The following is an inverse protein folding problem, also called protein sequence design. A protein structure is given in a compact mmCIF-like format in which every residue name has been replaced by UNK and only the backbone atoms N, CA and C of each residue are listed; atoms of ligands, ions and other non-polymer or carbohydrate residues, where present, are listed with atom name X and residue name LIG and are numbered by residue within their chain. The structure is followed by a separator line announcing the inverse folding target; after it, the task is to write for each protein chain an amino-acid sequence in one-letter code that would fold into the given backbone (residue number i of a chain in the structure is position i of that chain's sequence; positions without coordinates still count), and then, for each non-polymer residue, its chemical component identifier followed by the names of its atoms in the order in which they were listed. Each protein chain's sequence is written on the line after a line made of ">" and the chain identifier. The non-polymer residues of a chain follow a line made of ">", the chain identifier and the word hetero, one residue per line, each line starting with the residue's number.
data_IF_930338196603
#
_entry.id   IF_930338196603
#
_cell.length_a   1.000
_cell.length_b   1.000
_cell.length_c   1.000
_cell.angle_alpha   90.00
_cell.angle_beta   90.00
_cell.angle_gamma   90.00
#
_symmetry.space_group_name_H-M   'P 1'
#
loop_
_entity.id
_entity.type
_entity.pdbx_description
1 polymer ?
#
# COMPACT_ATOMS: atom_id res chain seq x y z
N UNK A 1 -35.02 -25.18 -5.04
CA UNK A 1 -34.18 -24.52 -3.84
C UNK A 1 -32.70 -23.44 -4.40
N UNK A 2 -33.20 -22.41 -4.53
CA UNK A 2 -32.35 -21.78 -5.03
C UNK A 2 -31.17 -21.46 -4.18
N UNK A 3 -30.06 -21.82 -4.22
CA UNK A 3 -28.76 -21.34 -3.55
C UNK A 3 -28.69 -20.02 -4.38
N UNK A 4 -28.96 -18.66 -3.71
CA UNK A 4 -28.99 -17.47 -3.61
C UNK A 4 -27.61 -17.08 -3.92
N UNK A 5 -26.60 -17.04 -5.30
CA UNK A 5 -25.69 -16.41 -5.01
C UNK A 5 -25.63 -15.57 -4.32
N UNK A 6 -24.70 -15.48 -3.08
CA UNK A 6 -24.31 -14.25 -1.72
C UNK A 6 -23.98 -13.35 -2.78
N UNK A 7 -24.74 -12.10 -3.14
CA UNK A 7 -23.55 -10.61 -4.34
C UNK A 7 -22.58 -10.10 -3.20
N UNK A 8 -21.42 -10.63 -3.47
CA UNK A 8 -20.44 -9.48 -3.07
C UNK A 8 -20.52 -8.09 -2.46
N UNK A 9 -20.64 -8.02 -1.45
CA UNK A 9 -20.48 -6.82 -0.85
C UNK A 9 -19.30 -5.55 -2.01
N UNK A 10 -20.45 -4.48 -1.95
CA UNK A 10 -20.04 -3.21 -2.91
C UNK A 10 -18.38 -3.45 -2.78
N UNK A 11 -18.02 -3.39 -1.15
CA UNK A 11 -16.75 -2.64 -0.67
C UNK A 11 -15.79 -4.20 -0.96
N UNK A 12 -16.07 -5.03 -0.83
CA UNK A 12 -15.55 -6.07 -1.76
C UNK A 12 -15.15 -5.44 -3.09
N UNK A 13 -15.96 -5.27 -3.85
CA UNK A 13 -15.73 -5.14 -5.42
C UNK A 13 -14.64 -3.64 -5.18
N UNK A 14 -15.10 -2.42 -4.53
CA UNK A 14 -13.93 -1.84 -3.97
C UNK A 14 -12.43 -2.08 -3.57
N UNK A 15 -12.11 -3.09 -3.01
CA UNK A 15 -10.51 -3.52 -2.40
C UNK A 15 -10.42 -4.11 -3.90
N UNK A 16 -11.29 -4.98 -4.77
CA UNK A 16 -10.84 -5.72 -6.22
C UNK A 16 -10.35 -4.77 -6.89
N UNK A 17 -11.15 -3.43 -7.20
CA UNK A 17 -10.82 -2.34 -8.16
C UNK A 17 -9.29 -1.62 -7.78
N UNK A 18 -9.27 -1.46 -6.63
CA UNK A 18 -8.04 -1.16 -5.58
C UNK A 18 -6.88 -1.63 -6.26
N UNK A 19 -6.92 -3.07 -6.14
CA UNK A 19 -5.75 -3.64 -6.34
C UNK A 19 -5.96 -3.99 -8.01
N UNK A 20 -6.66 -3.91 -8.89
CA UNK A 20 -6.80 -4.52 -10.27
C UNK A 20 -5.99 -2.99 -10.69
N UNK A 21 -5.95 -2.14 -10.02
CA UNK A 21 -5.31 -0.78 -10.45
C UNK A 21 -4.09 -0.93 -9.90
N UNK A 22 -3.79 -1.12 -8.91
CA UNK A 22 -2.17 -1.28 -8.41
C UNK A 22 -1.57 -2.39 -9.36
N UNK A 23 -1.90 -3.60 -10.24
CA UNK A 23 -1.85 -4.27 -10.77
C UNK A 23 -1.67 -3.88 -12.18
N UNK A 24 -1.75 -2.64 -12.67
CA UNK A 24 -1.71 -2.24 -13.86
C UNK A 24 -1.11 -0.82 -14.01
N UNK A 25 -0.93 -0.69 -12.39
CA UNK A 25 0.09 0.27 -12.18
C UNK A 25 -0.78 2.09 -12.31
N UNK A 26 -1.74 1.94 -12.15
CA UNK A 26 -2.50 2.62 -12.05
C UNK A 26 -2.77 3.53 -10.63
N UNK A 27 -1.92 4.33 -10.84
CA UNK A 27 -2.07 5.00 -9.34
C UNK A 27 -3.35 6.31 -9.27
N UNK A 28 -3.76 6.81 -10.32
CA UNK A 28 -5.46 7.74 -10.43
C UNK A 28 -6.03 6.73 -10.06
N UNK A 29 -6.33 5.69 -10.66
CA UNK A 29 -7.07 4.60 -10.01
C UNK A 29 -7.40 4.68 -8.79
N UNK A 30 -6.16 4.23 -7.96
CA UNK A 30 -5.91 3.82 -6.53
C UNK A 30 -6.83 4.91 -6.19
N UNK A 31 -6.01 6.29 -6.12
CA UNK A 31 -6.11 7.34 -5.35
C UNK A 31 -7.65 7.67 -5.33
N UNK A 32 -8.43 7.10 -6.39
CA UNK A 32 -10.11 7.47 -6.24
C UNK A 32 -10.65 6.61 -5.65
N UNK A 33 -10.43 5.30 -5.13
CA UNK A 33 -10.95 4.73 -3.67
C UNK A 33 -11.12 5.09 -2.66
N UNK A 34 -10.08 6.39 -2.45
CA UNK A 34 -9.91 6.52 -1.03
C UNK A 34 -11.20 7.95 -0.42
N UNK A 35 -11.38 8.05 0.40
CA UNK A 35 -12.29 9.22 1.00
C UNK A 35 -11.21 10.52 1.11
N UNK A 36 -11.94 11.47 0.92
CA UNK A 36 -11.03 12.67 1.22
C UNK A 36 -10.54 13.10 1.99
N UNK A 37 -10.96 12.43 3.22
CA UNK A 37 -10.07 12.74 4.70
C UNK A 37 -9.91 10.91 5.11
N UNK A 38 -9.21 10.57 4.03
CA UNK A 38 -8.88 8.98 4.47
C UNK A 38 -7.41 8.65 5.41
N UNK A 39 -6.94 8.01 5.68
CA UNK A 39 -5.80 7.87 6.86
C UNK A 39 -5.57 6.34 6.17
N UNK A 40 -3.48 6.50 5.95
CA UNK A 40 -3.02 4.90 5.40
C UNK A 40 -1.99 4.91 6.35
N UNK A 41 -1.46 4.37 7.03
CA UNK A 41 -0.38 3.77 8.20
C UNK A 41 0.28 2.57 6.99
N UNK A 42 1.54 2.25 7.08
CA UNK A 42 2.29 0.95 7.00
C UNK A 42 3.59 1.32 7.82
N UNK A 43 4.65 0.34 7.88
CA UNK A 43 5.88 0.25 8.57
C UNK A 43 6.76 0.95 7.73
N UNK A 44 6.16 1.56 7.20
CA UNK A 44 7.23 3.05 6.05
C UNK A 44 6.94 4.34 6.30
N UNK A 45 5.63 4.24 5.57
CA UNK A 45 4.74 5.57 5.59
C UNK A 45 3.57 5.51 6.90
N UNK A 46 4.05 5.91 7.82
CA UNK A 46 3.55 5.65 9.52
C UNK A 46 2.16 6.08 9.62
N UNK A 47 1.99 7.23 9.09
CA UNK A 47 0.64 8.48 9.14
C UNK A 47 0.40 9.63 7.93
N UNK A 48 -0.59 8.35 6.87
CA UNK A 48 -0.63 9.81 5.87
C UNK A 48 -2.34 9.94 5.91
N UNK A 49 -2.19 11.02 5.75
CA UNK A 49 -3.69 11.52 5.48
C UNK A 49 -4.38 12.94 4.76
N UNK A 50 -5.90 12.96 4.16
CA UNK A 50 -6.10 13.09 3.38
C UNK A 50 -6.02 12.87 2.07
N UNK A 51 -5.01 13.88 1.13
CA UNK A 51 -4.67 13.68 -0.33
C UNK A 51 -3.46 12.46 -0.17
N UNK A 52 -2.65 12.56 1.20
CA UNK A 52 -1.43 11.76 1.07
C UNK A 52 -1.56 10.83 0.30
N UNK A 53 -2.17 10.05 0.76
CA UNK A 53 -2.21 8.27 0.48
C UNK A 53 -2.57 7.78 -1.02
N UNK A 54 -3.32 8.52 -1.59
CA UNK A 54 -3.49 8.52 -3.26
C UNK A 54 -2.19 8.98 -3.82
N UNK A 55 -1.73 10.00 -2.99
CA UNK A 55 0.01 10.60 -3.87
C UNK A 55 1.20 9.71 -3.66
N UNK A 56 0.57 8.72 -2.13
CA UNK A 56 1.25 8.13 -2.16
C UNK A 56 1.56 7.01 -3.49
N UNK A 57 0.48 6.55 -3.52
CA UNK A 57 0.37 5.10 -5.13
C UNK A 57 0.50 5.78 -5.98
N UNK A 58 0.40 7.56 -6.28
CA UNK A 58 0.97 7.83 -7.72
C UNK A 58 2.48 7.36 -7.65
N UNK A 59 3.38 8.21 -6.36
CA UNK A 59 4.76 8.39 -6.86
C UNK A 59 5.13 6.89 -6.80
N UNK A 60 4.63 5.79 -6.09
CA UNK A 60 5.27 4.63 -6.31
C UNK A 60 4.76 3.57 -7.61
N UNK A 61 3.43 3.86 -8.18
CA UNK A 61 3.50 3.52 -8.90
C UNK A 61 4.20 3.82 -10.28
N UNK A 62 4.51 5.39 -10.30
CA UNK A 62 4.66 6.58 -11.02
C UNK A 62 6.68 5.70 -11.80
N UNK A 63 7.25 5.79 -10.14
CA UNK A 63 8.34 5.14 -10.13
C UNK A 63 8.65 3.67 -10.74
N UNK A 64 7.51 2.87 -10.67
CA UNK A 64 7.84 1.46 -10.41
C UNK A 64 8.28 0.81 -12.09
N UNK A 65 9.20 -0.08 -12.46
CA UNK A 65 9.69 -0.43 -13.59
C UNK A 65 9.25 -2.19 -13.62
N UNK A 66 9.76 -2.76 -12.57
CA UNK A 66 9.23 -4.47 -12.31
C UNK A 66 8.43 -5.11 -11.41
N UNK A 67 7.66 -3.63 -10.94
CA UNK A 67 6.46 -3.99 -10.07
C UNK A 67 5.85 -5.49 -10.37
N UNK A 68 5.34 -6.17 -9.71
CA UNK A 68 4.19 -7.16 -9.78
C UNK A 68 3.85 -7.28 -8.28
N UNK A 69 2.36 -6.91 -8.55
CA UNK A 69 1.46 -6.88 -7.53
C UNK A 69 0.19 -8.35 -7.59
N UNK A 70 0.27 -9.10 -6.51
CA UNK A 70 -1.04 -10.38 -6.58
C UNK A 70 -1.98 -10.17 -5.52
N UNK A 71 -2.98 -10.00 -5.82
CA UNK A 71 -3.90 -10.12 -4.85
C UNK A 71 -4.25 -11.81 -4.15
N UNK A 72 -3.92 -11.93 -3.39
CA UNK A 72 -4.19 -13.65 -2.98
C UNK A 72 -5.86 -14.00 -2.20
N UNK A 73 -6.39 -13.08 -1.57
CA UNK A 73 -7.79 -13.06 -1.02
C UNK A 73 -8.09 -12.04 -0.27
N UNK A 74 -9.06 -11.88 -0.35
CA UNK A 74 -10.09 -10.30 0.13
C UNK A 74 -11.24 -10.52 0.78
N UNK A 75 -11.45 -9.52 1.44
CA UNK A 75 -13.16 -9.35 1.99
C UNK A 75 -13.39 -8.10 2.34
N UNK A 76 -14.72 -7.80 1.81
CA UNK A 76 -15.14 -6.48 2.35
C UNK A 76 -16.65 -6.57 3.00
N UNK A 77 -16.85 -5.81 4.04
CA UNK A 77 -18.23 -5.88 4.54
C UNK A 77 -18.58 -4.34 4.33
N UNK A 78 -19.71 -4.22 5.34
CA UNK A 78 -19.96 -2.20 5.41
C UNK A 78 -19.30 -1.50 5.94
N UNK A 79 -18.86 -2.07 7.32
CA UNK A 79 -17.56 -1.12 8.12
C UNK A 79 -16.78 -1.52 7.44
N UNK A 80 -15.98 -3.02 7.47
CA UNK A 80 -14.78 -3.09 7.34
C UNK A 80 -14.24 -3.98 6.11
N UNK A 81 -13.12 -4.81 6.04
CA UNK A 81 -12.35 -4.90 5.40
C UNK A 81 -11.22 -6.11 5.46
N UNK A 82 -10.35 -6.65 4.49
CA UNK A 82 -9.15 -7.14 4.77
C UNK A 82 -8.85 -7.56 3.22
N UNK A 83 -7.21 -7.54 3.08
CA UNK A 83 -6.65 -8.25 2.11
C UNK A 83 -5.70 -8.39 2.38
N UNK A 84 -4.72 -9.88 1.24
CA UNK A 84 -4.31 -10.27 1.74
C UNK A 84 -2.67 -10.23 0.16
N UNK A 85 -2.18 -9.92 -0.28
CA UNK A 85 -1.38 -9.09 -1.40
C UNK A 85 -0.24 -9.34 -1.05
N UNK A 86 0.85 -9.67 -2.22
CA UNK A 86 2.08 -9.89 -2.62
C UNK A 86 2.57 -9.00 -3.59
N UNK A 87 4.05 -8.47 -3.38
CA UNK A 87 4.40 -7.56 -4.16
C UNK A 87 5.81 -7.94 -4.34
N UNK A 88 6.39 -7.94 -5.70
CA UNK A 88 8.01 -8.46 -6.13
C UNK A 88 8.22 -7.43 -6.86
N UNK A 89 9.86 -6.63 -6.20
CA UNK A 89 9.91 -5.55 -7.66
C UNK A 89 11.73 -5.41 -7.09
N UNK A 90 12.07 -4.77 -7.83
CA UNK A 90 13.96 -4.05 -8.02
C UNK A 90 13.60 -2.68 -6.88
N UNK A 91 14.28 -2.92 -5.93
CA UNK A 91 14.32 -1.94 -4.61
C UNK A 91 15.62 -0.93 -5.02
N UNK A 92 15.93 0.42 -5.17
CA UNK A 92 16.62 1.07 -5.98
C UNK A 92 17.98 1.25 -5.13
N UNK A 93 18.97 0.07 -4.43
CA UNK A 93 19.38 -0.29 -4.06
C UNK A 93 19.54 -1.83 -5.68
N UNK A 94 18.97 -2.35 -6.25
CA UNK A 94 19.00 -2.95 -7.33
C UNK A 94 19.17 -4.30 -6.58
N UNK A 95 18.22 -4.82 -5.40
CA UNK A 95 18.15 -5.94 -4.57
C UNK A 95 16.54 -6.12 -5.29
N UNK A 96 16.49 -7.21 -5.33
CA UNK A 96 14.78 -7.47 -5.68
C UNK A 96 14.07 -7.50 -3.61
N UNK A 97 13.23 -7.76 -4.13
CA UNK A 97 12.42 -7.88 -2.88
C UNK A 97 10.86 -8.37 -3.09
N UNK A 98 10.55 -8.96 -2.40
CA UNK A 98 9.24 -10.13 -2.39
C UNK A 98 8.94 -9.90 -0.83
N UNK A 99 7.44 -8.91 -1.03
CA UNK A 99 7.14 -8.55 0.01
C UNK A 99 5.27 -9.48 0.20
N UNK A 100 5.14 -9.59 1.58
CA UNK A 100 3.89 -10.49 1.95
C UNK A 100 3.13 -9.77 2.77
N UNK A 101 2.11 -8.72 2.22
CA UNK A 101 1.64 -7.55 3.31
C UNK A 101 -0.21 -7.79 3.97
N UNK A 102 -0.24 -8.09 4.89
CA UNK A 102 -1.48 -7.57 5.18
C UNK A 102 -2.62 -6.69 5.14
N UNK A 103 -3.34 -6.22 4.58
CA UNK A 103 -4.04 -5.09 4.46
C UNK A 103 -5.26 -5.10 5.40
N UNK A 104 -5.93 -4.33 6.11
CA UNK A 104 -6.94 -3.74 7.17
C UNK A 104 -7.70 -2.50 6.41
N UNK A 105 -9.25 -2.49 5.93
CA UNK A 105 -9.88 -1.09 5.61
C UNK A 105 -10.96 -1.17 6.47
N UNK A 106 -11.48 0.21 6.88
CA UNK A 106 -11.87 0.23 6.96
C UNK A 106 -12.99 1.63 5.78
N UNK A 107 -14.70 1.56 6.02
CA UNK A 107 -15.13 2.11 4.91
C UNK A 107 -16.16 3.52 5.14
N UNK A 108 -16.30 4.26 4.29
CA UNK A 108 -17.21 5.35 4.41
C UNK A 108 -17.97 5.69 3.04
N UNK A 109 -18.88 5.95 3.01
CA UNK A 109 -19.65 6.06 1.56
C UNK A 109 -18.89 5.37 0.69
N UNK A 110 -18.93 4.09 0.71
CA UNK A 110 -18.48 3.18 -0.23
C UNK A 110 -16.96 3.60 -0.80
N UNK A 111 -16.28 4.40 0.31
CA UNK A 111 -14.38 4.49 -0.30
C UNK A 111 -14.03 3.97 0.65
N UNK A 112 -12.52 3.64 0.72
CA UNK A 112 -11.86 3.79 1.45
C UNK A 112 -11.55 5.23 2.85
N UNK A 113 -12.20 4.58 3.72
CA UNK A 113 -11.25 5.47 4.97
C UNK A 113 -10.29 5.39 6.09
N UNK A 114 -9.77 4.25 5.63
CA UNK A 114 -8.94 3.78 6.57
C UNK A 114 -7.88 2.66 5.87
N UNK A 115 -6.65 2.40 6.26
CA UNK A 115 -6.38 1.67 5.57
C UNK A 115 -4.96 1.26 6.21
N UNK A 116 -4.74 0.12 6.50
CA UNK A 116 -3.12 -0.61 7.52
C UNK A 116 -2.50 -1.39 6.75
N UNK A 117 -1.41 -1.31 6.37
CA UNK A 117 -0.89 -2.57 5.50
C UNK A 117 0.09 -2.86 6.97
N UNK A 118 0.49 -4.14 7.02
CA UNK A 118 1.71 -4.92 7.70
C UNK A 118 1.67 -5.59 7.32
N UNK A 119 3.79 -5.76 7.39
CA UNK A 119 4.64 -6.48 7.00
C UNK A 119 5.34 -6.68 8.03
N UNK A 120 6.27 -8.04 7.76
CA UNK A 120 7.64 -7.62 8.45
C UNK A 120 8.88 -6.57 8.31
N UNK A 121 8.99 -5.31 8.35
CA UNK A 121 9.84 -4.47 8.07
C UNK A 121 11.48 -4.63 8.08
N UNK A 122 12.05 -6.06 9.24
CA UNK A 122 12.87 -6.94 9.09
C UNK A 122 12.83 -7.37 8.03
N UNK A 123 12.13 -8.28 7.77
CA UNK A 123 12.59 -9.34 6.68
C UNK A 123 12.79 -8.05 5.09
N UNK A 124 11.95 -6.98 5.25
CA UNK A 124 11.96 -6.18 3.69
C UNK A 124 13.05 -5.32 3.74
N UNK A 125 13.19 -5.01 5.04
CA UNK A 125 15.35 -4.15 5.10
C UNK A 125 16.28 -5.41 4.73
N UNK A 126 16.10 -6.70 5.12
CA UNK A 126 16.94 -7.70 4.93
C UNK A 126 17.07 -7.26 3.40
N UNK A 127 16.19 -7.91 2.74
CA UNK A 127 16.40 -7.70 0.89
C UNK A 127 16.53 -6.58 0.33
N UNK A 128 15.92 -5.90 1.03
CA UNK A 128 16.20 -4.13 0.23
C UNK A 128 17.55 -3.56 0.46
N UNK A 129 18.21 -4.11 1.67
CA UNK A 129 19.16 -2.96 1.78
C UNK A 129 20.59 -4.38 2.36
N UNK A 130 19.96 -5.42 1.87
CA UNK A 130 20.87 -6.32 1.79
C UNK A 130 21.85 -6.50 3.53
N UNK A 131 23.29 -6.81 3.55
CA UNK A 131 24.25 -6.55 4.83
C UNK A 131 23.89 -5.51 6.04
N UNK A 132 23.40 -4.39 5.59
CA UNK A 132 23.01 -3.59 6.32
C UNK A 132 21.56 -3.63 7.38
N UNK A 133 20.81 -4.46 6.15
CA UNK A 133 19.30 -4.83 6.66
C UNK A 133 19.59 -5.84 7.53
N UNK A 134 20.56 -6.96 7.40
CA UNK A 134 20.54 -8.04 7.94
C UNK A 134 21.26 -8.02 9.28
N UNK A 135 21.75 -7.17 9.46
CA UNK A 135 22.96 -6.46 10.64
C UNK A 135 21.94 -5.93 11.18
N UNK A 136 21.09 -4.92 10.91
CA UNK A 136 20.42 -3.79 11.76
C UNK A 136 19.25 -3.14 11.11
N UNK A 137 18.77 -4.29 10.99
CA UNK A 137 17.34 -3.61 9.81
C UNK A 137 16.41 -3.55 11.02
N UNK A 138 16.46 -4.72 12.48
CA UNK A 138 16.24 -4.37 13.42
C UNK A 138 16.34 -2.99 14.44
N UNK A 139 16.68 -2.54 14.45
CA UNK A 139 16.89 -1.29 15.14
C UNK A 139 15.91 -0.18 14.72
N UNK A 140 15.90 0.91 15.90
CA UNK A 140 14.64 1.86 15.27
C UNK A 140 15.36 2.76 14.84
N UNK A 141 16.97 3.03 14.23
CA UNK A 141 18.14 3.94 13.85
C UNK A 141 17.65 3.41 11.83
N UNK A 142 17.88 2.35 11.89
CA UNK A 142 17.51 1.99 10.20
C UNK A 142 15.88 2.34 9.72
N UNK A 143 15.20 1.92 10.27
CA UNK A 143 13.69 2.01 10.44
C UNK A 143 13.47 3.61 10.31
N UNK A 144 13.62 4.33 11.44
CA UNK A 144 13.71 5.57 11.48
C UNK A 144 14.01 7.03 10.27
N UNK A 145 15.24 6.12 10.12
CA UNK A 145 15.74 6.25 8.70
C UNK A 145 14.88 6.49 7.37
N UNK A 146 14.54 5.06 7.55
CA UNK A 146 13.98 4.76 6.05
C UNK A 146 12.37 5.40 6.16
N UNK A 147 11.79 5.80 7.30
CA UNK A 147 10.50 6.14 7.38
C UNK A 147 11.07 7.95 6.54
N UNK A 148 11.70 8.44 7.54
CA UNK A 148 12.39 9.88 7.07
C UNK A 148 12.57 9.67 5.37
N UNK A 149 13.24 9.17 4.93
CA UNK A 149 13.78 9.18 3.74
C UNK A 149 12.31 8.84 2.57
N UNK A 150 11.54 8.05 3.30
CA UNK A 150 10.06 8.21 2.53
C UNK A 150 9.26 9.31 2.53
N UNK A 151 8.71 9.78 3.88
CA UNK A 151 8.45 10.81 3.60
C UNK A 151 8.89 11.75 3.09
N UNK A 152 9.93 12.46 3.49
CA UNK A 152 10.70 13.51 2.33
C UNK A 152 10.56 13.03 0.94
N UNK A 153 10.65 11.96 0.19
CA UNK A 153 10.08 11.64 -1.13
C UNK A 153 8.81 11.94 -1.12
N UNK A 154 7.80 11.65 -0.58
CA UNK A 154 6.32 12.08 -0.35
C UNK A 154 6.12 13.56 -0.67
N UNK A 155 6.89 14.55 0.21
CA UNK A 155 6.50 15.55 0.62
C UNK A 155 6.93 16.80 -1.06
N UNK A 156 8.87 16.00 -1.76
CA UNK A 156 8.97 16.78 -2.66
C UNK A 156 8.20 16.01 -4.02
N UNK A 157 7.27 14.57 -4.31
CA UNK A 157 6.24 14.09 -4.83
C UNK A 157 4.87 15.76 -5.03
N UNK A 158 5.12 15.79 -3.72
CA UNK A 158 3.50 16.63 -3.37
C UNK A 158 3.74 17.77 -4.35
N UNK A 159 5.01 18.43 -3.65
CA UNK A 159 5.57 20.22 -4.38
C UNK A 159 5.74 20.40 -5.63
N UNK A 160 5.52 18.90 -6.21
CA UNK A 160 5.76 19.29 -7.66
C UNK A 160 4.73 18.96 -8.62
N UNK A 161 3.69 18.41 -7.91
CA UNK A 161 2.13 17.98 -8.26
C UNK A 161 1.53 19.27 -8.54
N UNK A 162 0.92 19.43 -9.91
CA UNK A 162 0.21 20.73 -10.01
C UNK A 162 -1.32 20.56 -9.00
N UNK A 163 -1.58 22.16 -8.95
CA UNK A 163 -2.93 21.94 -7.95
C UNK A 163 -3.67 21.27 -8.69
#
# INVERSE_FOLDING_TARGET
>A
MGYGAQMAHPNQDLIQRFYDAFARLDGDAMAACYAPDAHFSDPVFTDLRGEEPGAMWRMLTGRAQDLKVKLVEHDGGEEAGSAHWLADYTFRTGRKVHNDVRAEFRFKDGLIAEHRDSFSFYSWSRQALGPAGLALGWTPIVRGKVQREARTGLDEFLSKSPA
#
